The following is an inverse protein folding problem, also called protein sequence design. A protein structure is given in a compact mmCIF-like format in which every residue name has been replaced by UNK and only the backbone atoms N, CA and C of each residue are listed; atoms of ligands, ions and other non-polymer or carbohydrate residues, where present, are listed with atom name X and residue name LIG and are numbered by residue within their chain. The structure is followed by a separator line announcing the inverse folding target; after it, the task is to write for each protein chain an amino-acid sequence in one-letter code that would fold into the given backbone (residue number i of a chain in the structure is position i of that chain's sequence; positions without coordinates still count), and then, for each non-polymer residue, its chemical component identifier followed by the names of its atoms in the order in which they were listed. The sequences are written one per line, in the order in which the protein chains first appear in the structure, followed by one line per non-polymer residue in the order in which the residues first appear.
data_IF_505840222281
#
_entry.id   IF_505840222281
#
_cell.length_a   1.000
_cell.length_b   1.000
_cell.length_c   1.000
_cell.angle_alpha   90.00
_cell.angle_beta   90.00
_cell.angle_gamma   90.00
#
_symmetry.space_group_name_H-M   'P 1'
#
loop_
_entity.id
_entity.type
_entity.pdbx_description
1 polymer ?
#
# COMPACT_ATOMS: atom_id res chain seq x y z
N UNK A 1 -16.66 36.48 -21.59
CA UNK A 1 -14.84 36.16 -21.68
C UNK A 1 -14.66 34.46 -21.31
N UNK A 2 -14.77 33.69 -22.43
CA UNK A 2 -14.49 32.05 -22.04
C UNK A 2 -12.94 32.22 -21.45
N UNK A 3 -13.09 31.86 -20.62
CA UNK A 3 -12.30 31.30 -19.64
C UNK A 3 -11.47 30.17 -20.51
N UNK A 4 -9.98 29.95 -21.16
CA UNK A 4 -9.33 29.42 -21.83
C UNK A 4 -9.03 28.16 -20.65
N UNK A 5 -9.36 27.03 -21.34
CA UNK A 5 -9.14 25.90 -20.16
C UNK A 5 -7.39 25.93 -20.48
N UNK A 6 -6.74 25.60 -18.95
CA UNK A 6 -5.76 25.57 -18.90
C UNK A 6 -5.05 24.16 -18.59
N UNK A 7 -4.61 23.92 -19.84
CA UNK A 7 -3.47 22.29 -20.05
C UNK A 7 -2.15 22.35 -19.64
N UNK A 8 -1.61 21.21 -18.96
CA UNK A 8 -0.67 20.80 -18.70
C UNK A 8 -0.10 19.42 -19.20
N UNK A 9 0.52 18.97 -20.44
CA UNK A 9 1.31 18.39 -21.08
C UNK A 9 2.33 16.95 -19.63
N UNK A 10 2.07 15.60 -19.78
CA UNK A 10 2.92 15.18 -19.22
C UNK A 10 3.65 14.06 -20.07
N UNK A 11 4.99 13.57 -20.62
CA UNK A 11 5.69 12.92 -20.93
C UNK A 11 6.75 12.36 -20.35
N UNK A 12 6.78 11.12 -20.48
CA UNK A 12 7.88 10.18 -19.84
C UNK A 12 8.78 9.03 -20.56
N UNK A 13 10.05 8.91 -20.60
CA UNK A 13 10.58 8.22 -21.55
C UNK A 13 11.62 7.32 -20.78
N UNK A 14 11.61 6.09 -20.54
CA UNK A 14 12.81 5.03 -20.06
C UNK A 14 14.07 5.02 -20.65
N UNK A 15 15.39 5.03 -19.85
CA UNK A 15 16.50 4.89 -20.33
C UNK A 15 17.07 3.46 -21.21
N UNK A 16 16.21 2.66 -20.82
CA UNK A 16 16.65 1.59 -21.55
C UNK A 16 15.77 0.77 -22.91
N UNK A 17 14.67 1.78 -22.92
CA UNK A 17 13.97 1.64 -23.87
C UNK A 17 13.14 3.00 -24.88
N UNK A 18 14.61 3.49 -25.38
CA UNK A 18 14.69 4.66 -26.85
C UNK A 18 14.06 3.52 -27.94
N UNK A 19 14.13 2.29 -27.83
CA UNK A 19 13.67 1.36 -29.20
C UNK A 19 13.09 0.60 -29.50
N UNK A 20 11.82 0.20 -28.53
CA UNK A 20 10.98 -0.89 -28.48
C UNK A 20 9.47 -0.60 -28.55
N UNK A 21 9.43 0.44 -27.83
CA UNK A 21 7.46 0.55 -28.10
C UNK A 21 7.43 1.81 -28.72
N UNK A 22 8.26 2.38 -29.87
CA UNK A 22 7.90 3.34 -30.85
C UNK A 22 7.25 5.04 -30.49
N UNK A 23 7.31 5.00 -29.22
CA UNK A 23 6.69 6.43 -29.22
C UNK A 23 7.95 7.53 -28.37
N UNK A 24 8.94 8.12 -29.20
CA UNK A 24 9.42 8.97 -29.05
C UNK A 24 9.35 9.79 -28.17
N UNK A 25 9.72 10.72 -27.19
CA UNK A 25 9.21 12.05 -26.74
C UNK A 25 8.72 13.59 -27.49
N UNK A 26 8.83 12.72 -28.94
CA UNK A 26 8.27 13.92 -29.73
C UNK A 26 7.05 13.78 -30.19
N UNK A 27 6.88 12.01 -30.51
CA UNK A 27 5.49 11.83 -30.84
C UNK A 27 4.67 11.96 -30.01
N UNK A 28 4.99 11.83 -27.70
CA UNK A 28 4.15 11.82 -27.18
C UNK A 28 3.98 13.39 -26.90
N UNK A 29 4.93 14.43 -27.61
CA UNK A 29 4.77 16.02 -27.82
C UNK A 29 3.75 16.55 -28.60
N UNK A 30 4.07 16.05 -29.55
CA UNK A 30 2.99 16.05 -30.90
C UNK A 30 1.29 15.60 -30.77
N UNK A 31 1.89 14.74 -29.92
CA UNK A 31 0.10 14.22 -29.69
C UNK A 31 -0.93 14.88 -28.89
N UNK A 32 0.07 14.86 -27.55
CA UNK A 32 -0.29 16.29 -25.90
C UNK A 32 -0.92 17.41 -27.52
N UNK A 33 -0.24 18.21 -28.14
CA UNK A 33 -0.02 19.46 -28.37
C UNK A 33 -1.59 19.65 -29.43
N UNK A 34 -1.27 18.28 -30.11
CA UNK A 34 -2.54 18.51 -31.07
C UNK A 34 -3.79 17.92 -30.37
N UNK A 35 -4.33 17.41 -29.01
CA UNK A 35 -5.19 17.34 -28.18
C UNK A 35 -5.61 18.24 -27.51
N UNK A 36 -4.47 19.04 -27.01
CA UNK A 36 -4.51 20.69 -26.41
C UNK A 36 -5.17 21.51 -27.41
N UNK A 37 -5.44 21.42 -28.43
CA UNK A 37 -5.94 22.07 -29.75
C UNK A 37 -7.31 21.82 -29.78
N UNK A 38 -7.48 20.75 -29.85
CA UNK A 38 -8.93 19.90 -30.42
C UNK A 38 -9.27 20.36 -29.17
N UNK A 39 -9.35 19.60 -27.55
CA UNK A 39 -9.71 20.49 -26.25
C UNK A 39 -10.06 21.93 -26.37
N UNK A 40 -9.52 23.17 -27.35
CA UNK A 40 -9.45 24.35 -26.76
C UNK A 40 -8.49 24.92 -25.95
N UNK A 41 -7.67 23.79 -25.34
CA UNK A 41 -7.00 24.51 -24.47
C UNK A 41 -6.01 24.89 -24.29
N UNK A 42 -5.50 25.82 -23.71
CA UNK A 42 -4.15 26.71 -23.94
C UNK A 42 -3.27 25.95 -22.59
N UNK A 43 -2.16 25.03 -23.66
CA UNK A 43 -1.23 24.28 -23.05
C UNK A 43 0.12 25.20 -22.35
N UNK A 44 -0.11 25.32 -21.14
CA UNK A 44 0.40 26.46 -20.60
C UNK A 44 2.19 25.56 -20.34
N UNK A 45 2.31 24.80 -20.12
CA UNK A 45 3.54 23.90 -20.10
C UNK A 45 3.62 21.74 -20.44
N UNK A 46 4.62 21.58 -21.17
CA UNK A 46 5.64 20.35 -21.44
C UNK A 46 6.14 19.89 -20.36
N UNK A 47 5.30 18.86 -19.02
CA UNK A 47 6.62 18.53 -18.19
C UNK A 47 7.35 17.04 -19.16
N UNK A 48 8.25 16.96 -18.83
CA UNK A 48 9.34 15.62 -19.12
C UNK A 48 10.21 15.18 -18.14
N UNK A 49 9.92 13.75 -17.53
CA UNK A 49 10.25 13.17 -16.75
C UNK A 49 11.27 12.55 -17.60
N UNK A 50 12.60 12.41 -17.82
CA UNK A 50 13.77 11.25 -18.65
C UNK A 50 14.31 10.39 -17.97
N UNK A 51 14.57 9.45 -18.03
CA UNK A 51 15.20 8.11 -17.49
C UNK A 51 14.67 7.76 -16.19
N UNK A 52 14.02 7.92 -15.71
CA UNK A 52 12.70 7.60 -14.75
C UNK A 52 11.43 6.37 -14.91
N UNK A 53 11.57 5.25 -14.00
CA UNK A 53 10.74 4.53 -13.69
C UNK A 53 9.24 4.77 -13.66
N UNK A 54 8.37 3.99 -14.66
CA UNK A 54 7.30 4.27 -14.08
C UNK A 54 6.67 3.72 -13.07
N UNK A 55 7.33 2.53 -12.47
CA UNK A 55 7.25 2.11 -11.14
C UNK A 55 6.67 2.80 -9.52
N UNK A 56 7.21 4.04 -9.34
CA UNK A 56 6.77 4.80 -8.30
C UNK A 56 6.64 5.78 -9.18
N UNK A 57 5.57 6.75 -8.05
CA UNK A 57 5.44 8.64 -8.58
C UNK A 57 6.45 9.63 -8.04
N UNK A 58 7.49 8.93 -7.24
CA UNK A 58 8.70 10.06 -6.65
C UNK A 58 9.47 10.32 -7.94
N UNK A 59 9.37 11.40 -8.49
CA UNK A 59 10.14 11.91 -9.81
C UNK A 59 9.60 13.33 -10.01
N UNK A 60 10.75 13.87 -10.67
CA UNK A 60 11.13 15.53 -10.31
C UNK A 60 9.84 15.85 -11.48
N UNK A 61 9.41 15.54 -12.10
CA UNK A 61 8.43 16.05 -13.08
C UNK A 61 6.89 15.95 -12.21
N UNK A 62 7.00 14.47 -12.23
CA UNK A 62 5.44 14.27 -11.35
C UNK A 62 5.31 15.31 -10.27
N UNK A 63 6.12 15.33 -9.38
CA UNK A 63 5.95 16.26 -8.22
C UNK A 63 5.72 17.83 -8.26
N UNK A 64 6.38 18.46 -9.59
CA UNK A 64 5.72 19.26 -10.48
C UNK A 64 4.67 19.46 -10.99
N UNK A 65 3.78 18.14 -11.71
CA UNK A 65 2.80 18.15 -12.09
C UNK A 65 1.65 18.49 -10.74
N UNK A 66 2.34 17.27 -9.64
CA UNK A 66 0.89 17.49 -8.96
C UNK A 66 1.03 18.47 -7.64
N UNK A 67 2.56 19.80 -8.04
CA UNK A 67 2.16 21.09 -7.13
C UNK A 67 1.51 21.79 -8.02
N UNK A 68 1.37 21.84 -9.32
CA UNK A 68 0.28 22.65 -9.82
C UNK A 68 -0.71 22.16 -10.03
N UNK A 69 -1.17 20.99 -9.72
CA UNK A 69 -2.66 20.51 -9.65
C UNK A 69 -3.27 21.15 -8.30
N UNK A 70 -2.37 20.83 -7.16
CA UNK A 70 -2.91 21.14 -5.85
C UNK A 70 -2.53 22.55 -6.01
N UNK A 71 -2.35 23.49 -6.54
CA UNK A 71 -2.34 25.19 -6.28
C UNK A 71 -3.85 25.36 -7.46
N UNK A 72 -4.68 24.66 -7.71
CA UNK A 72 -5.01 24.44 -9.01
C UNK A 72 -5.14 25.62 -10.11
N UNK A 73 -3.32 25.62 -10.30
CA UNK A 73 -2.61 26.30 -11.63
C UNK A 73 -3.53 25.52 -13.03
N UNK A 74 -3.73 24.40 -13.06
CA UNK A 74 -4.54 24.04 -14.03
C UNK A 74 -5.35 23.35 -14.19
N UNK A 75 -6.39 22.93 -15.21
CA UNK A 75 -7.71 22.27 -15.30
C UNK A 75 -7.80 21.40 -16.24
N UNK A 76 -6.64 20.93 -16.80
CA UNK A 76 -6.67 19.58 -16.80
C UNK A 76 -5.29 19.12 -17.33
N UNK A 77 -4.65 17.97 -17.16
CA UNK A 77 -3.75 17.72 -17.63
C UNK A 77 -3.54 16.46 -18.67
N UNK A 78 -2.91 16.40 -20.04
CA UNK A 78 -2.78 15.81 -21.14
C UNK A 78 -1.63 14.75 -21.14
N UNK A 79 -1.88 13.77 -21.67
CA UNK A 79 -1.14 12.28 -21.25
C UNK A 79 -0.99 11.40 -22.56
N UNK A 80 -0.01 11.14 -23.52
CA UNK A 80 -0.07 10.24 -24.81
C UNK A 80 -0.53 8.97 -24.25
N UNK A 81 -0.71 8.28 -23.09
CA UNK A 81 -0.75 7.16 -22.92
C UNK A 81 -0.69 6.88 -21.44
N UNK A 82 -1.75 6.44 -20.67
CA UNK A 82 -1.89 5.82 -19.46
C UNK A 82 -0.16 5.58 -18.48
N UNK A 83 0.00 4.67 -19.18
CA UNK A 83 1.49 4.19 -18.61
C UNK A 83 2.77 4.89 -18.12
N UNK A 84 2.56 6.30 -19.17
CA UNK A 84 3.76 7.28 -19.07
C UNK A 84 3.22 8.08 -17.58
N UNK A 85 2.17 7.80 -17.26
CA UNK A 85 1.59 8.69 -15.93
C UNK A 85 2.08 7.35 -14.52
N UNK A 86 1.11 6.63 -14.78
CA UNK A 86 1.95 5.06 -13.64
C UNK A 86 1.56 3.68 -14.89
N UNK A 87 2.12 2.84 -14.07
CA UNK A 87 1.90 1.49 -14.71
C UNK A 87 1.23 0.79 -13.15
N UNK A 88 0.70 1.86 -12.46
CA UNK A 88 -0.01 1.04 -10.99
C UNK A 88 -1.03 1.07 -11.25
N UNK A 89 -2.00 0.28 -11.57
CA UNK A 89 -3.27 0.90 -11.08
C UNK A 89 -3.92 1.18 -9.95
N UNK A 90 -3.09 1.02 -8.58
CA UNK A 90 -3.54 1.71 -7.58
C UNK A 90 -3.09 3.04 -7.29
N UNK A 91 -1.87 2.99 -8.14
CA UNK A 91 -1.36 4.74 -7.92
C UNK A 91 -2.31 5.82 -8.95
N UNK A 92 -2.83 4.95 -10.12
CA UNK A 92 -3.44 5.87 -11.20
C UNK A 92 -4.64 6.21 -10.80
N UNK A 93 -5.65 5.13 -9.58
CA UNK A 93 -6.88 5.70 -8.94
C UNK A 93 -6.34 6.68 -7.87
N UNK A 94 -5.35 6.54 -7.21
CA UNK A 94 -5.04 7.85 -6.36
C UNK A 94 -4.58 8.92 -6.71
N UNK A 95 -4.03 9.29 -8.09
CA UNK A 95 -4.00 10.43 -8.95
C UNK A 95 -5.34 10.86 -9.43
N UNK A 96 -6.32 10.04 -9.75
CA UNK A 96 -7.53 10.49 -10.82
C UNK A 96 -8.17 11.08 -9.73
N UNK A 97 -8.65 10.25 -8.10
CA UNK A 97 -8.77 11.11 -6.95
C UNK A 97 -8.60 12.25 -6.52
N UNK A 98 -7.39 12.79 -6.58
CA UNK A 98 -6.52 13.74 -6.57
C UNK A 98 -6.90 14.95 -7.43
N UNK A 99 -7.01 14.42 -9.02
CA UNK A 99 -7.75 15.35 -9.85
C UNK A 99 -9.07 15.50 -9.80
N UNK A 100 -9.83 14.58 -9.34
CA UNK A 100 -11.48 14.78 -9.25
C UNK A 100 -11.44 15.81 -8.18
N UNK A 101 -11.06 16.21 -7.14
CA UNK A 101 -10.57 16.75 -5.53
C UNK A 101 -10.01 18.04 -5.84
N UNK A 102 -9.25 18.23 -6.92
CA UNK A 102 -8.91 19.78 -7.77
C UNK A 102 -9.65 20.50 -8.52
N UNK A 103 -10.68 19.63 -9.23
CA UNK A 103 -11.63 19.49 -10.13
C UNK A 103 -10.47 19.91 -11.62
N UNK A 104 -9.18 18.68 -11.71
CA UNK A 104 -8.81 18.77 -12.85
C UNK A 104 -8.88 17.41 -13.55
N UNK A 105 -9.35 17.51 -15.12
CA UNK A 105 -9.70 16.88 -15.65
C UNK A 105 -8.00 15.86 -16.00
N UNK A 106 -8.12 14.40 -16.05
CA UNK A 106 -7.18 13.64 -17.04
C UNK A 106 -7.62 13.60 -18.46
N UNK A 107 -6.66 13.69 -19.53
CA UNK A 107 -6.91 13.30 -20.65
C UNK A 107 -6.03 12.19 -21.46
N UNK A 108 -6.09 11.39 -21.52
CA UNK A 108 -5.36 10.06 -22.22
C UNK A 108 -5.65 9.89 -23.67
N UNK A 109 -4.60 10.20 -24.65
CA UNK A 109 -4.90 10.31 -26.08
C UNK A 109 -4.67 9.07 -26.72
N UNK A 110 -4.02 7.90 -26.21
CA UNK A 110 -3.92 6.45 -26.85
C UNK A 110 -5.09 5.61 -26.58
N UNK A 111 -6.17 5.82 -24.72
CA UNK A 111 -6.59 5.32 -24.72
C UNK A 111 -8.47 5.82 -24.68
N UNK A 112 -8.44 7.32 -25.82
CA UNK A 112 -9.31 7.82 -25.76
C UNK A 112 -10.06 8.31 -24.32
N UNK A 113 -9.53 8.44 -23.40
CA UNK A 113 -9.99 8.76 -21.63
C UNK A 113 -10.33 10.02 -21.94
N UNK A 114 -11.27 10.56 -20.95
CA UNK A 114 -10.92 12.16 -21.08
C UNK A 114 -11.90 11.86 -19.63
N UNK A 115 -11.70 12.42 -18.42
CA UNK A 115 -11.69 12.27 -16.46
C UNK A 115 -13.15 13.16 -16.42
N UNK A 116 -12.93 14.24 -17.37
CA UNK A 116 -14.10 15.11 -17.28
C UNK A 116 -15.35 15.06 -17.90
N UNK A 117 -15.30 14.08 -18.62
CA UNK A 117 -16.84 13.00 -19.34
C UNK A 117 -17.11 12.52 -18.47
N UNK A 118 -18.65 12.09 -18.55
CA UNK A 118 -19.35 11.38 -17.59
C UNK A 118 -18.96 10.10 -18.28
N UNK A 119 -18.47 9.53 -19.13
CA UNK A 119 -18.57 8.45 -20.18
C UNK A 119 -16.64 7.83 -19.03
N UNK A 120 -16.20 8.98 -19.45
CA UNK A 120 -14.67 8.49 -18.29
C UNK A 120 -14.58 8.53 -17.05
N UNK A 121 -15.12 9.44 -16.25
CA UNK A 121 -15.73 9.03 -14.88
C UNK A 121 -16.58 7.69 -14.53
N UNK A 122 -17.59 7.12 -15.58
CA UNK A 122 -17.58 5.62 -15.71
C UNK A 122 -16.24 5.00 -15.42
N UNK A 123 -15.89 5.22 -16.59
CA UNK A 123 -14.53 4.38 -16.95
C UNK A 123 -13.69 4.09 -15.24
N UNK A 124 -13.26 5.14 -14.84
CA UNK A 124 -12.67 4.91 -13.87
C UNK A 124 -12.97 4.43 -12.27
N UNK A 125 -14.18 4.10 -12.40
CA UNK A 125 -15.44 4.13 -11.46
C UNK A 125 -14.88 2.50 -11.12
N UNK A 126 -15.09 2.34 -12.38
CA UNK A 126 -15.02 0.74 -12.58
C UNK A 126 -13.58 0.39 -12.43
N UNK A 127 -12.57 0.99 -12.85
CA UNK A 127 -11.22 0.51 -12.31
C UNK A 127 -11.04 0.52 -10.76
N UNK A 128 -11.52 2.04 -10.55
CA UNK A 128 -11.20 1.81 -8.94
C UNK A 128 -12.22 0.62 -8.63
N UNK A 129 -12.97 0.02 -8.48
CA UNK A 129 -14.03 -1.21 -8.00
C UNK A 129 -13.43 -2.32 -8.67
N UNK A 130 -12.66 -2.51 -9.85
CA UNK A 130 -11.73 -3.66 -9.71
C UNK A 130 -10.73 -4.17 -9.20
N UNK A 131 -9.71 -2.65 -8.67
CA UNK A 131 -8.54 -2.78 -7.75
C UNK A 131 -9.23 -2.85 -6.57
N UNK A 132 -10.17 -2.98 -5.88
CA UNK A 132 -10.50 -2.77 -4.51
C UNK A 132 -11.43 -4.28 -4.43
N UNK A 133 -11.74 -4.94 -5.56
CA UNK A 133 -12.30 -6.18 -5.68
C UNK A 133 -10.85 -7.45 -5.32
N UNK A 134 -10.39 -7.27 -7.00
CA UNK A 134 -8.74 -7.56 -6.51
C UNK A 134 -7.92 -7.52 -5.44
N UNK A 135 -7.90 -6.40 -4.42
CA UNK A 135 -7.60 -6.11 -3.14
C UNK A 135 -7.99 -7.26 -1.96
N UNK A 136 -8.70 -6.83 -1.89
CA UNK A 136 -9.99 -7.82 -0.91
C UNK A 136 -10.07 -9.32 -1.48
N UNK A 137 -9.83 -10.02 -2.57
CA UNK A 137 -9.87 -11.41 -3.07
C UNK A 137 -7.98 -11.70 -2.53
N UNK A 138 -7.24 -11.16 -2.63
CA UNK A 138 -6.05 -11.67 -2.37
C UNK A 138 -5.44 -11.62 -1.04
N UNK A 139 -6.58 -10.45 0.20
CA UNK A 139 -6.76 -10.47 1.36
C UNK A 139 -7.65 -11.75 1.77
N UNK A 140 -8.85 -12.19 1.20
CA UNK A 140 -9.67 -13.90 1.43
C UNK A 140 -8.77 -14.54 1.27
N UNK A 141 -8.22 -14.88 0.08
CA UNK A 141 -6.93 -16.25 -0.32
C UNK A 141 -5.78 -15.79 0.80
N UNK A 142 -5.20 -14.83 1.15
CA UNK A 142 -4.29 -15.07 1.79
C UNK A 142 -4.64 -15.27 3.70
N UNK A 143 -6.00 -14.73 3.86
CA UNK A 143 -6.90 -15.31 5.03
C UNK A 143 -7.21 -16.96 5.33
N UNK A 144 -7.10 -17.66 4.41
CA UNK A 144 -7.67 -19.02 3.94
C UNK A 144 -6.51 -19.43 3.94
N UNK A 145 -5.06 -19.34 3.18
CA UNK A 145 -4.04 -20.08 3.31
C UNK A 145 -3.57 -19.97 5.13
N UNK A 146 -3.67 -19.30 5.64
CA UNK A 146 -3.38 -18.65 6.99
C UNK A 146 -3.95 -19.81 7.67
N UNK A 147 -5.38 -19.83 7.35
CA UNK A 147 -6.61 -21.00 8.42
C UNK A 147 -6.07 -22.23 8.13
N UNK A 148 -5.66 -22.68 6.50
CA UNK A 148 -5.07 -23.93 6.23
C UNK A 148 -4.22 -24.26 6.88
N UNK A 149 -3.01 -23.51 7.05
CA UNK A 149 -1.64 -23.64 7.78
C UNK A 149 -1.72 -23.77 9.46
N UNK A 150 -2.59 -23.15 9.77
CA UNK A 150 -3.32 -23.29 11.49
C UNK A 150 -3.55 -24.83 11.45
N UNK A 151 -4.45 -24.90 10.76
CA UNK A 151 -5.37 -26.17 11.16
C UNK A 151 -4.36 -27.18 10.70
N UNK A 152 -2.95 -27.66 9.87
CA UNK A 152 -2.54 -28.37 10.08
C UNK A 152 -0.86 -27.89 11.27
N UNK A 153 -1.36 -27.33 12.04
CA UNK A 153 -0.36 -27.28 13.23
C UNK A 153 0.68 -26.51 12.78
N UNK A 154 0.63 -25.73 11.42
CA UNK A 154 1.94 -24.97 11.08
C UNK A 154 2.00 -23.86 11.60
N UNK A 155 3.45 -23.79 11.92
CA UNK A 155 4.04 -21.95 12.08
C UNK A 155 3.30 -20.88 11.46
N UNK A 156 1.79 -20.48 11.62
CA UNK A 156 1.76 -19.14 11.50
C UNK A 156 2.08 -17.90 11.70
N UNK A 157 2.87 -16.81 11.54
CA UNK A 157 3.27 -15.81 11.92
C UNK A 157 4.39 -15.83 13.42
N UNK A 158 3.64 -14.61 14.32
CA UNK A 158 4.85 -14.67 15.72
C UNK A 158 4.08 -16.36 16.51
N UNK A 159 5.74 -16.68 16.56
CA UNK A 159 5.38 -17.78 17.93
C UNK A 159 4.82 -17.68 18.82
N UNK A 160 3.36 -18.19 19.60
CA UNK A 160 3.16 -18.12 20.60
C UNK A 160 4.13 -18.23 21.67
N UNK A 161 4.24 -17.65 22.98
CA UNK A 161 5.22 -17.89 24.32
C UNK A 161 4.32 -18.82 24.59
N UNK A 162 5.50 -20.30 25.20
CA UNK A 162 5.23 -21.06 25.60
C UNK A 162 5.30 -22.12 24.52
N UNK A 163 5.41 -21.98 23.24
CA UNK A 163 5.64 -22.56 21.98
C UNK A 163 7.55 -22.37 21.18
N UNK A 164 8.04 -23.18 20.73
CA UNK A 164 9.04 -23.20 19.72
C UNK A 164 8.41 -24.02 18.33
N UNK A 165 9.73 -23.75 17.62
CA UNK A 165 9.90 -24.23 15.95
C UNK A 165 10.34 -25.61 16.40
N UNK A 166 9.64 -26.77 15.98
CA UNK A 166 10.21 -28.03 16.02
C UNK A 166 11.17 -28.23 14.96
N UNK A 167 11.96 -28.78 15.26
CA UNK A 167 13.19 -29.33 14.31
C UNK A 167 13.06 -29.43 12.39
N UNK A 168 11.98 -29.53 12.36
CA UNK A 168 11.59 -29.73 10.95
C UNK A 168 11.16 -28.13 10.52
N UNK A 169 11.03 -27.42 11.69
CA UNK A 169 11.19 -26.24 10.70
C UNK A 169 9.52 -25.82 10.33
N UNK A 170 8.51 -26.10 10.22
CA UNK A 170 7.32 -26.28 9.96
C UNK A 170 6.11 -26.11 10.74
N UNK A 171 6.45 -27.27 12.10
CA UNK A 171 5.51 -26.81 13.43
C UNK A 171 6.01 -26.51 14.78
N UNK A 172 4.78 -26.35 15.14
CA UNK A 172 4.96 -25.83 16.73
C UNK A 172 5.09 -27.12 17.66
N UNK A 173 6.34 -27.30 18.79
CA UNK A 173 6.05 -27.90 19.62
C UNK A 173 6.23 -27.06 20.77
N UNK A 174 5.72 -27.76 22.04
CA UNK A 174 5.97 -26.86 23.58
C UNK A 174 7.47 -26.82 23.84
N UNK A 175 7.50 -25.76 24.08
CA UNK A 175 8.61 -25.28 24.68
C UNK A 175 8.89 -25.18 26.50
N UNK A 176 9.82 -26.62 26.92
CA UNK A 176 9.79 -26.88 28.24
C UNK A 176 9.91 -25.44 29.45
N UNK A 177 10.82 -25.14 29.03
CA UNK A 177 11.10 -24.11 30.08
C UNK A 177 9.99 -22.28 30.16
N UNK A 178 9.45 -22.23 28.80
CA UNK A 178 8.79 -21.54 28.85
C UNK A 178 6.66 -22.18 29.21
N UNK A 179 6.68 -22.96 29.04
CA UNK A 179 5.29 -23.79 29.70
C UNK A 179 5.84 -23.73 30.96
N UNK A 180 6.94 -24.11 31.53
CA UNK A 180 6.76 -23.97 33.50
C UNK A 180 6.64 -22.84 33.37
N UNK A 181 6.96 -21.19 33.09
CA UNK A 181 6.67 -20.22 33.40
C UNK A 181 5.35 -19.74 33.22
N UNK A 182 4.63 -20.60 32.57
CA UNK A 182 3.25 -20.31 31.77
C UNK A 182 2.30 -20.66 32.84
N UNK A 183 2.65 -22.00 33.80
CA UNK A 183 2.19 -22.24 34.70
C UNK A 183 2.38 -22.13 35.96
N UNK A 184 3.73 -21.21 36.46
CA UNK A 184 4.07 -20.25 37.38
C UNK A 184 3.04 -19.13 36.81
N UNK A 185 2.81 -18.57 36.31
CA UNK A 185 1.81 -17.46 36.12
C UNK A 185 0.71 -17.72 36.19
N UNK A 186 0.02 -18.76 35.59
CA UNK A 186 -1.19 -19.24 35.95
C UNK A 186 -1.79 -19.93 37.80
N UNK A 187 -0.82 -20.63 38.15
CA UNK A 187 -0.40 -20.59 39.90
C UNK A 187 -0.72 -19.30 40.50
N UNK A 188 0.03 -18.63 39.86
CA UNK A 188 -0.07 -16.95 41.07
C UNK A 188 -0.90 -16.29 40.63
N UNK A 189 -1.38 -16.43 39.57
CA UNK A 189 -3.27 -15.72 39.11
C UNK A 189 -3.96 -16.27 39.76
N UNK A 190 -4.09 -17.82 39.70
CA UNK A 190 -5.23 -18.33 40.99
C UNK A 190 -4.85 -18.03 42.06
N UNK A 191 -4.11 -17.98 43.03
CA UNK A 191 -3.55 -17.44 43.66
C UNK A 191 -4.01 -15.93 44.09
N UNK A 192 -4.66 -15.38 43.19
CA UNK A 192 -5.05 -13.82 43.14
C UNK A 192 -3.77 -13.03 42.94
N UNK A 193 -2.74 -12.89 42.77
CA UNK A 193 -1.50 -11.89 42.95
C UNK A 193 -1.76 -11.13 41.36
N UNK A 194 -1.40 -9.96 41.82
CA UNK A 194 -1.84 -8.41 41.08
C UNK A 194 -0.16 -9.14 39.91
N UNK A 195 -0.68 -8.66 38.67
CA UNK A 195 0.19 -8.26 37.48
C UNK A 195 1.64 -8.03 37.82
N UNK A 196 1.86 -7.02 38.41
CA UNK A 196 3.26 -6.88 39.37
C UNK A 196 4.02 -7.33 40.30
N UNK A 197 2.99 -8.47 41.24
CA UNK A 197 3.27 -9.35 41.74
C UNK A 197 4.02 -10.57 41.16
N UNK A 198 2.92 -10.88 40.70
CA UNK A 198 3.41 -11.74 39.40
C UNK A 198 4.65 -11.56 38.54
N UNK A 199 5.25 -10.85 38.05
CA UNK A 199 6.42 -9.89 37.31
C UNK A 199 7.46 -10.38 38.45
N UNK A 200 7.44 -9.97 39.62
CA UNK A 200 8.24 -9.70 40.62
C UNK A 200 8.46 -10.95 41.13
N UNK A 201 7.57 -11.95 41.24
CA UNK A 201 7.80 -13.53 41.50
C UNK A 201 8.49 -14.35 40.36
N UNK A 202 8.28 -13.96 39.84
CA UNK A 202 9.00 -14.73 38.22
C UNK A 202 10.50 -13.85 38.77
N UNK A 203 10.61 -12.81 38.51
CA UNK A 203 12.07 -12.44 38.43
C UNK A 203 13.08 -12.58 40.00
N UNK A 204 12.26 -13.22 40.98
CA UNK A 204 12.58 -13.82 42.15
C UNK A 204 13.35 -15.39 41.92
N UNK A 205 12.35 -15.62 41.45
CA UNK A 205 12.40 -17.30 41.29
C UNK A 205 13.94 -16.97 39.63
N UNK A 206 14.37 -16.24 39.61
CA UNK A 206 15.09 -16.01 37.95
C UNK A 206 14.49 -16.37 36.61
N UNK A 207 13.50 -16.54 36.56
CA UNK A 207 12.94 -17.28 35.25
C UNK A 207 12.90 -15.73 34.89
N UNK A 208 13.16 -16.06 33.25
CA UNK A 208 13.66 -15.15 32.31
C UNK A 208 12.41 -14.95 31.07
N UNK A 209 12.42 -13.90 30.19
CA UNK A 209 11.58 -13.71 29.40
C UNK A 209 12.09 -14.55 28.13
N UNK A 210 11.76 -15.00 26.84
CA UNK A 210 12.14 -15.61 25.63
C UNK A 210 13.46 -15.06 25.16
N UNK A 211 14.08 -13.74 25.37
CA UNK A 211 15.13 -12.36 24.94
C UNK A 211 15.80 -12.55 26.06
N UNK A 212 15.86 -13.68 27.34
CA UNK A 212 16.17 -13.04 28.71
C UNK A 212 16.71 -11.73 29.33
N UNK A 213 15.19 -11.24 29.06
CA UNK A 213 15.08 -9.97 29.91
C UNK A 213 14.55 -10.12 31.11
N UNK A 214 14.58 -9.64 31.98
CA UNK A 214 13.71 -9.27 33.25
C UNK A 214 12.43 -9.22 32.80
N UNK A 215 11.14 -9.93 33.54
CA UNK A 215 9.84 -9.78 33.64
C UNK A 215 9.07 -8.03 34.01
N UNK A 216 8.31 -7.56 33.24
CA UNK A 216 7.85 -6.58 32.93
C UNK A 216 6.27 -6.87 33.26
N UNK A 217 5.51 -5.39 33.90
CA UNK A 217 4.15 -5.77 33.96
C UNK A 217 3.16 -6.16 32.53
N UNK A 218 4.06 -5.55 31.42
CA UNK A 218 3.08 -5.44 30.02
C UNK A 218 3.33 -7.20 29.88
N UNK A 219 4.70 -7.31 29.91
CA UNK A 219 4.67 -8.88 29.10
C UNK A 219 3.84 -10.10 30.13
N UNK A 220 3.46 -9.89 31.15
CA UNK A 220 2.82 -10.62 31.96
C UNK A 220 1.34 -10.27 31.46
N UNK A 221 0.77 -8.92 31.89
CA UNK A 221 -0.11 -8.44 31.24
C UNK A 221 -0.88 -9.41 29.55
N UNK A 222 0.07 -8.99 28.84
CA UNK A 222 -0.01 -9.59 27.30
C UNK A 222 0.04 -11.37 27.04
N UNK A 223 0.23 -11.58 28.12
CA UNK A 223 0.37 -13.67 28.21
C UNK A 223 -1.06 -13.35 29.04
N UNK A 224 -1.56 -13.17 29.58
CA UNK A 224 -2.76 -12.76 30.95
C UNK A 224 -3.87 -12.55 29.88
N UNK A 225 -4.01 -11.55 29.21
CA UNK A 225 -4.62 -10.74 27.73
C UNK A 225 -5.00 -11.62 26.83
N UNK A 226 -3.81 -12.70 26.69
CA UNK A 226 -4.49 -13.52 25.39
C UNK A 226 -5.29 -14.99 25.19
N UNK A 227 -5.80 -14.56 27.10
CA UNK A 227 -6.63 -15.80 27.12
C UNK A 227 -8.18 -15.87 27.07
N UNK A 228 -8.52 -14.48 26.86
CA UNK A 228 -9.57 -13.71 26.84
C UNK A 228 -10.33 -13.83 25.21
N UNK A 229 -9.55 -14.13 24.11
CA UNK A 229 -9.75 -14.04 22.88
C UNK A 229 -9.68 -15.68 22.21
N UNK A 230 -9.48 -16.63 23.22
CA UNK A 230 -9.51 -17.88 22.66
C UNK A 230 -11.03 -19.01 23.15
N UNK A 231 -11.71 -18.29 24.06
CA UNK A 231 -12.95 -18.74 24.31
C UNK A 231 -13.80 -18.78 23.59
#
# INVERSE_FOLDING_TARGET
MLSNMRAIGYCRVSTDKQAEDGVSLEVQEVKIRAMAVVQGAELLDLIVDGGESAKNLVRPGMERLLTLVNERKVDTVIIAKLDRLTRSVKDLCGLLELFEKRNVALISVAESLDTGSAAGRLVITIMAAVSEWERLTIGERTKAAMQYMKSNGDCVGNIAYGYRRAADGEHLEPDPHEQAVLTAIRELRAGRCTLRGIAAELNARGLRTRRASAWRVEHVARIVGRRKARA
#
